data_IF_676347472744
#
_entry.id   IF_676347472744
#
_cell.length_a   1.000
_cell.length_b   1.000
_cell.length_c   1.000
_cell.angle_alpha   90.00
_cell.angle_beta   90.00
_cell.angle_gamma   90.00
#
_symmetry.space_group_name_H-M   'P 1'
#
loop_
_entity.id
_entity.type
_entity.pdbx_description
1 polymer ?
#
# COMPACT_ATOMS: atom_id res chain seq x y z
N UNK A 1 25.94 3.61 -16.84
CA UNK A 1 26.00 4.71 -15.38
C UNK A 1 25.36 3.92 -14.29
N UNK A 2 26.91 3.70 -13.64
CA UNK A 2 27.03 2.29 -12.39
C UNK A 2 26.04 2.85 -11.24
N UNK A 3 24.99 1.96 -11.03
CA UNK A 3 24.09 2.29 -10.17
C UNK A 3 24.41 1.73 -8.74
N UNK A 4 24.98 3.04 -8.17
CA UNK A 4 25.08 2.74 -6.64
C UNK A 4 24.11 2.26 -5.88
N UNK A 5 23.77 1.03 -5.40
CA UNK A 5 22.63 0.53 -4.42
C UNK A 5 22.52 1.85 -3.57
N UNK A 6 21.16 2.32 -2.94
CA UNK A 6 21.08 2.56 -1.89
C UNK A 6 21.10 1.88 -0.88
N UNK A 7 21.86 2.17 0.01
CA UNK A 7 22.08 1.66 1.20
C UNK A 7 20.95 1.73 2.29
N UNK A 8 20.31 0.77 2.99
CA UNK A 8 19.53 1.02 3.73
C UNK A 8 19.55 0.32 4.97
N UNK A 9 19.77 1.22 6.22
CA UNK A 9 19.82 0.23 7.62
C UNK A 9 18.47 0.52 8.35
N UNK A 10 18.35 -0.41 8.63
CA UNK A 10 16.97 -0.97 9.70
C UNK A 10 17.05 -0.72 10.83
N UNK A 11 16.13 -0.19 11.51
CA UNK A 11 16.44 -0.37 13.30
C UNK A 11 14.62 -0.82 13.29
N UNK A 12 14.96 -0.75 14.42
CA UNK A 12 13.36 -1.21 15.30
C UNK A 12 13.62 -0.61 16.83
N UNK A 13 12.37 -0.33 17.22
CA UNK A 13 11.91 0.09 18.70
C UNK A 13 10.58 -0.81 18.99
N UNK A 14 10.83 -1.40 20.02
CA UNK A 14 9.75 -1.77 20.48
C UNK A 14 8.89 -1.29 21.60
N UNK A 15 7.66 -1.03 21.31
CA UNK A 15 6.63 -0.33 21.97
C UNK A 15 5.50 -1.05 22.19
N UNK A 16 4.80 -0.89 23.71
CA UNK A 16 3.05 -1.74 23.75
C UNK A 16 2.32 -0.92 23.17
N UNK A 17 1.48 -1.73 22.57
CA UNK A 17 0.50 -1.51 21.54
C UNK A 17 -1.01 -2.13 22.29
N UNK A 18 -1.38 -2.42 23.53
CA UNK A 18 -2.43 -2.69 24.22
C UNK A 18 -2.88 -1.32 24.48
N UNK A 19 -2.42 -0.30 24.54
CA UNK A 19 -2.83 0.58 24.47
C UNK A 19 -3.40 1.91 23.45
N UNK A 20 -3.66 1.29 22.29
CA UNK A 20 -3.39 1.97 20.90
C UNK A 20 -3.89 0.91 19.84
N UNK A 21 -4.66 1.50 19.12
CA UNK A 21 -5.17 0.54 17.59
C UNK A 21 -4.67 1.08 16.48
N UNK A 22 -4.82 0.36 15.78
CA UNK A 22 -4.07 0.75 14.52
C UNK A 22 -4.91 1.46 13.52
N UNK A 23 -6.00 1.62 13.54
CA UNK A 23 -6.90 3.28 12.95
C UNK A 23 -6.62 4.18 13.61
N UNK A 24 -6.35 4.16 14.97
CA UNK A 24 -6.18 5.34 15.87
C UNK A 24 -4.73 6.05 16.05
N UNK A 25 -3.80 4.85 15.59
CA UNK A 25 -2.33 5.59 15.16
C UNK A 25 -2.54 6.45 14.22
N UNK A 26 -3.40 5.80 12.89
CA UNK A 26 -3.29 5.93 11.47
C UNK A 26 -3.84 7.33 11.79
N UNK A 27 -5.19 7.49 11.99
CA UNK A 27 -4.96 9.12 11.97
C UNK A 27 -4.62 10.00 12.76
N UNK A 28 -3.56 10.00 13.76
CA UNK A 28 -3.01 10.62 13.95
C UNK A 28 -1.94 11.09 13.36
N UNK A 29 -1.37 9.97 12.15
CA UNK A 29 -0.59 10.48 11.45
C UNK A 29 -0.60 10.59 10.07
N UNK A 30 -2.09 10.33 9.53
CA UNK A 30 -1.87 10.63 7.95
C UNK A 30 -1.81 11.86 8.00
N UNK A 31 -2.29 13.19 9.05
CA UNK A 31 -2.41 14.33 8.52
C UNK A 31 -1.32 14.91 8.36
N UNK A 32 -0.08 14.22 9.56
CA UNK A 32 0.99 14.95 9.30
C UNK A 32 2.43 14.48 8.71
N UNK A 33 1.95 13.70 8.16
CA UNK A 33 3.02 12.42 7.23
C UNK A 33 2.59 12.12 5.68
N UNK A 34 3.45 12.63 4.84
CA UNK A 34 2.85 12.13 3.07
C UNK A 34 2.74 10.81 3.16
N UNK A 35 1.86 10.38 2.22
CA UNK A 35 1.73 8.90 1.52
C UNK A 35 1.71 7.96 2.92
N UNK A 36 0.81 8.42 3.66
CA UNK A 36 0.20 7.30 4.79
C UNK A 36 -0.04 6.38 4.28
N UNK A 37 0.10 4.72 4.42
CA UNK A 37 -0.64 4.11 4.46
C UNK A 37 -1.24 3.02 5.36
N UNK A 38 -2.46 2.43 5.73
CA UNK A 38 -2.82 1.44 6.82
C UNK A 38 -2.75 0.21 5.81
N UNK A 39 -2.55 -0.91 6.34
CA UNK A 39 -2.87 -2.26 5.82
C UNK A 39 -3.38 -2.85 7.50
N UNK A 40 -5.15 -3.67 7.08
CA UNK A 40 -4.84 -4.14 8.46
C UNK A 40 -5.16 -5.66 7.44
N UNK A 41 -5.17 -6.61 8.51
CA UNK A 41 -5.66 -7.81 8.46
C UNK A 41 -7.17 -8.16 8.87
N UNK A 42 -7.82 -8.57 7.60
CA UNK A 42 -9.09 -8.73 8.14
C UNK A 42 -9.74 -10.24 8.37
N UNK A 43 -8.48 -10.87 8.82
CA UNK A 43 -8.13 -12.35 9.26
C UNK A 43 -9.18 -12.61 11.01
N UNK A 44 -10.26 -12.97 10.52
CA UNK A 44 -10.99 -13.03 12.24
C UNK A 44 -10.51 -14.69 13.30
N UNK A 45 -9.22 -15.03 12.70
CA UNK A 45 -8.59 -15.91 13.05
C UNK A 45 -6.93 -15.42 13.61
N UNK A 46 -6.82 -14.92 14.38
CA UNK A 46 -5.80 -14.18 15.49
C UNK A 46 -4.65 -15.45 15.23
N UNK A 47 -3.56 -15.06 14.77
CA UNK A 47 -2.83 -16.12 14.89
C UNK A 47 -1.88 -15.03 14.90
N UNK A 48 -0.21 -16.22 15.18
CA UNK A 48 1.00 -15.51 15.31
C UNK A 48 1.22 -14.52 14.32
N UNK A 49 0.73 -14.38 13.06
CA UNK A 49 0.83 -13.38 11.97
C UNK A 49 0.01 -12.91 11.59
N UNK A 50 -0.77 -12.14 12.43
CA UNK A 50 -1.73 -11.52 12.34
C UNK A 50 -1.36 -10.35 13.14
N UNK A 51 -0.80 -9.07 11.46
CA UNK A 51 0.18 -7.89 11.78
C UNK A 51 -1.09 -6.94 10.78
N UNK A 52 -0.99 -5.87 11.42
CA UNK A 52 -1.54 -4.61 11.11
C UNK A 52 0.00 -3.72 10.91
N UNK A 53 -0.15 -2.71 9.62
CA UNK A 53 1.04 -2.21 9.25
C UNK A 53 0.56 -0.58 9.02
N UNK A 54 1.46 0.20 9.40
CA UNK A 54 0.94 1.60 9.42
C UNK A 54 2.03 2.27 8.71
N UNK A 55 2.18 2.07 7.35
CA UNK A 55 3.85 2.90 6.52
C UNK A 55 3.47 4.21 6.54
N UNK A 56 4.44 5.56 6.48
CA UNK A 56 4.68 6.61 6.49
C UNK A 56 5.89 7.11 5.58
N UNK A 57 5.67 8.65 5.19
CA UNK A 57 6.78 8.86 4.50
C UNK A 57 7.44 8.27 3.60
N UNK A 58 6.56 8.05 2.81
CA UNK A 58 7.08 6.90 1.24
C UNK A 58 8.19 8.08 0.46
N UNK A 59 9.61 7.00 0.23
CA UNK A 59 10.63 7.45 0.07
C UNK A 59 11.13 7.39 -1.13
N UNK A 60 10.54 6.35 -1.89
CA UNK A 60 10.93 5.76 -3.15
C UNK A 60 9.63 4.73 -3.74
N UNK A 61 9.39 4.32 -4.75
CA UNK A 61 8.13 3.74 -5.29
C UNK A 61 7.99 3.40 -6.57
N UNK A 62 7.02 3.58 -7.63
CA UNK A 62 6.86 2.53 -8.52
C UNK A 62 5.58 2.83 -8.58
N UNK A 63 4.56 3.99 -9.15
CA UNK A 63 3.06 3.83 -9.61
C UNK A 63 3.05 4.10 -11.54
N UNK A 64 2.37 2.88 -11.51
CA UNK A 64 1.12 2.91 -12.82
C UNK A 64 0.04 3.50 -12.72
N UNK A 65 0.09 4.51 -13.78
CA UNK A 65 -1.57 5.24 -13.63
C UNK A 65 -2.37 4.50 -14.85
N UNK A 66 -1.72 4.19 -15.69
CA UNK A 66 -2.31 3.62 -17.32
C UNK A 66 -1.48 2.72 -17.62
N UNK A 67 -1.99 1.84 -19.03
CA UNK A 67 -1.23 1.36 -19.50
C UNK A 67 -0.09 1.89 -20.31
N UNK A 68 0.39 3.29 -20.55
CA UNK A 68 0.98 4.05 -21.19
C UNK A 68 1.63 4.38 -20.30
N UNK A 69 1.58 4.93 -18.88
CA UNK A 69 2.41 5.91 -17.96
C UNK A 69 2.68 5.36 -16.95
N UNK A 70 4.33 5.62 -16.36
CA UNK A 70 4.54 4.87 -14.84
C UNK A 70 5.69 5.88 -14.29
N UNK A 71 5.25 6.33 -12.82
CA UNK A 71 6.24 7.40 -12.52
C UNK A 71 6.72 6.95 -11.48
N UNK A 72 8.36 6.90 -11.36
CA UNK A 72 9.12 5.99 -10.60
C UNK A 72 9.64 7.44 -9.54
N UNK A 73 9.96 7.14 -8.69
CA UNK A 73 10.80 8.21 -7.44
C UNK A 73 11.90 6.99 -6.41
N UNK A 74 12.85 8.01 -6.55
CA UNK A 74 13.82 7.62 -5.72
C UNK A 74 14.38 8.63 -4.47
N UNK A 75 14.85 8.10 -3.47
CA UNK A 75 15.19 8.98 -2.28
C UNK A 75 15.85 10.62 -2.40
N UNK A 76 15.38 11.26 -2.41
CA UNK A 76 16.22 12.78 -2.58
C UNK A 76 16.06 12.93 -3.86
N UNK A 77 14.90 12.31 -5.08
CA UNK A 77 14.75 12.63 -6.47
C UNK A 77 13.67 13.29 -6.66
N UNK A 78 13.34 14.23 -7.33
CA UNK A 78 11.92 14.64 -8.17
C UNK A 78 11.84 13.24 -8.76
N UNK A 79 10.46 12.83 -8.72
CA UNK A 79 9.37 11.75 -9.30
C UNK A 79 9.59 11.77 -11.21
N UNK A 80 10.27 10.80 -11.73
CA UNK A 80 10.52 10.89 -13.34
C UNK A 80 9.13 10.06 -13.57
N UNK A 81 8.77 10.46 -15.24
CA UNK A 81 7.26 10.03 -15.86
C UNK A 81 8.16 9.25 -16.82
N UNK A 82 8.04 7.82 -17.13
CA UNK A 82 8.22 6.93 -17.91
C UNK A 82 7.24 6.43 -19.03
N UNK A 83 7.42 6.61 -20.35
CA UNK A 83 6.46 5.96 -20.93
C UNK A 83 6.92 4.00 -20.96
N UNK A 84 5.39 3.63 -20.85
CA UNK A 84 5.68 1.72 -20.49
C UNK A 84 5.57 1.41 -21.66
N UNK A 85 6.81 0.60 -22.33
CA UNK A 85 6.90 0.07 -23.99
C UNK A 85 5.91 -1.07 -23.95
N UNK A 86 5.27 -1.74 -25.40
CA UNK A 86 4.28 -2.80 -25.38
C UNK A 86 4.87 -4.02 -24.86
N UNK A 87 6.34 -4.08 -25.13
CA UNK A 87 6.91 -5.65 -23.87
C UNK A 87 6.70 -5.87 -22.67
N UNK A 88 6.41 -4.84 -21.84
CA UNK A 88 6.74 -4.07 -20.58
C UNK A 88 6.26 -5.67 -19.29
N UNK A 89 7.26 -6.09 -18.86
CA UNK A 89 7.12 -6.87 -17.89
C UNK A 89 7.36 -5.99 -16.25
N UNK A 90 6.19 -5.97 -15.63
CA UNK A 90 5.98 -5.33 -14.38
C UNK A 90 6.66 -6.33 -13.28
N UNK A 91 6.69 -7.81 -13.75
CA UNK A 91 7.35 -8.18 -12.76
C UNK A 91 8.90 -8.34 -12.49
N UNK A 92 9.44 -8.38 -13.63
CA UNK A 92 10.98 -8.01 -13.77
C UNK A 92 11.30 -6.58 -13.46
N UNK A 93 10.38 -5.68 -13.53
CA UNK A 93 10.56 -3.85 -13.54
C UNK A 93 10.40 -3.88 -12.14
N UNK A 94 9.64 -4.42 -11.16
CA UNK A 94 9.45 -4.45 -9.49
C UNK A 94 10.70 -5.39 -8.99
N UNK A 95 10.73 -6.37 -9.73
CA UNK A 95 12.36 -7.09 -9.02
C UNK A 95 13.44 -5.78 -9.18
N UNK A 96 13.59 -5.96 -10.22
CA UNK A 96 14.92 -4.76 -10.78
C UNK A 96 14.55 -3.44 -9.56
N UNK A 97 13.44 -2.88 -9.53
CA UNK A 97 13.38 -1.88 -8.59
C UNK A 97 13.95 -2.06 -7.07
N UNK A 98 13.23 -3.04 -6.76
CA UNK A 98 13.85 -3.38 -5.49
C UNK A 98 15.10 -3.87 -5.50
N UNK A 99 15.83 -4.60 -6.28
CA UNK A 99 17.35 -4.30 -6.46
C UNK A 99 18.49 -3.03 -6.40
N UNK A 100 17.55 -2.41 -6.84
CA UNK A 100 18.11 -0.98 -6.46
C UNK A 100 18.47 -0.48 -5.06
N UNK A 101 17.59 -1.22 -3.89
CA UNK A 101 18.28 -1.15 -2.35
C UNK A 101 18.98 -1.88 -1.94
N UNK A 102 20.25 -1.94 -1.31
CA UNK A 102 21.13 -2.92 -0.36
C UNK A 102 20.31 -2.53 0.76
N UNK A 103 19.54 -3.61 1.20
CA UNK A 103 19.36 -3.60 2.67
C UNK A 103 19.97 -4.06 3.62
N UNK A 104 20.45 -3.84 4.57
CA UNK A 104 21.08 -4.61 5.45
C UNK A 104 20.09 -5.58 6.35
N UNK A 105 21.21 -7.25 6.31
CA UNK A 105 20.23 -7.86 6.62
C UNK A 105 19.89 -7.97 8.73
N UNK A 106 18.31 -8.20 8.05
CA UNK A 106 18.30 -7.97 9.61
C UNK A 106 17.71 -9.38 10.19
N UNK A 107 17.71 -9.71 11.94
CA UNK A 107 17.38 -11.00 12.09
C UNK A 107 16.00 -11.17 12.44
N UNK A 108 15.16 -10.26 12.89
CA UNK A 108 13.87 -9.77 13.11
C UNK A 108 13.01 -10.02 11.89
N UNK A 109 11.62 -11.04 12.06
CA UNK A 109 11.14 -10.85 10.85
C UNK A 109 10.08 -9.69 10.27
N UNK A 110 9.68 -9.19 11.48
CA UNK A 110 8.76 -8.23 11.31
C UNK A 110 9.95 -6.70 10.61
N UNK A 111 11.30 -6.67 10.96
CA UNK A 111 12.05 -5.84 10.20
C UNK A 111 12.21 -6.10 8.72
N UNK A 112 12.26 -6.76 8.60
CA UNK A 112 12.68 -7.62 7.21
C UNK A 112 11.12 -7.27 6.23
N UNK A 113 10.01 -7.52 7.20
CA UNK A 113 8.43 -7.17 6.41
C UNK A 113 8.83 -5.48 5.76
N UNK A 114 9.59 -4.69 6.83
CA UNK A 114 9.91 -3.36 6.74
C UNK A 114 10.52 -2.47 5.58
N UNK A 115 11.50 -3.34 5.08
CA UNK A 115 11.89 -3.54 3.62
C UNK A 115 11.10 -3.50 2.71
N UNK A 116 10.51 -4.18 2.69
CA UNK A 116 9.54 -4.61 1.41
C UNK A 116 8.83 -3.07 1.05
N UNK A 117 8.43 -3.55 -0.46
CA UNK A 117 7.07 -2.29 -0.85
C UNK A 117 5.72 -2.56 -0.16
N UNK A 118 4.85 -1.80 -0.08
CA UNK A 118 3.45 -1.52 0.40
C UNK A 118 2.82 -0.92 -0.85
N UNK A 119 1.73 -0.89 -0.67
CA UNK A 119 0.90 -0.65 -1.70
C UNK A 119 -0.71 -1.67 -2.24
N UNK A 120 -0.70 -1.14 -3.56
CA UNK A 120 -1.55 -2.29 -4.40
C UNK A 120 -1.66 -2.06 -5.85
N UNK A 121 -2.09 -3.37 -5.98
CA UNK A 121 -2.33 -3.87 -7.22
C UNK A 121 -3.84 -3.71 -7.42
N UNK A 122 -4.54 -2.72 -8.52
CA UNK A 122 -6.10 -2.87 -9.11
C UNK A 122 -6.54 -3.96 -9.89
N UNK A 123 -7.65 -4.50 -9.90
CA UNK A 123 -8.33 -5.53 -10.75
C UNK A 123 -7.64 -5.12 -11.72
N UNK A 124 -7.49 -3.85 -12.45
CA UNK A 124 -6.83 -3.47 -14.40
C UNK A 124 -5.68 -3.92 -14.57
N UNK A 125 -4.99 -4.08 -13.50
CA UNK A 125 -3.61 -4.90 -13.64
C UNK A 125 -3.51 -6.10 -14.62
N UNK A 126 -5.03 -6.63 -14.12
CA UNK A 126 -4.38 -8.40 -15.08
C UNK A 126 -4.61 -8.17 -16.32
N UNK A 127 -3.97 -6.76 -17.26
CA UNK A 127 -4.19 -7.00 -18.58
C UNK A 127 -2.50 -6.68 -18.81
N UNK A 128 -1.61 -6.54 -17.97
CA UNK A 128 -0.33 -6.90 -17.85
C UNK A 128 0.14 -8.25 -17.88
N UNK A 129 -0.86 -9.20 -17.23
CA UNK A 129 -0.80 -10.32 -17.06
C UNK A 129 -0.80 -11.67 -18.09
N UNK A 130 -2.15 -11.16 -18.08
CA UNK A 130 -2.89 -11.91 -19.09
C UNK A 130 -3.11 -10.98 -20.80
N UNK A 131 -3.42 -12.15 -21.77
CA UNK A 131 -4.40 -11.36 -22.75
C UNK A 131 -5.77 -10.61 -23.03
N UNK A 132 -6.03 -10.37 -21.95
CA UNK A 132 -7.20 -9.73 -21.68
C UNK A 132 -7.11 -8.09 -21.82
N UNK A 133 -7.84 -7.49 -22.57
CA UNK A 133 -8.21 -6.38 -22.70
C UNK A 133 -9.61 -5.72 -22.62
N UNK A 134 -9.36 -4.53 -21.62
CA UNK A 134 -11.14 -4.27 -21.23
C UNK A 134 -11.29 -3.16 -22.18
N UNK A 135 -12.43 -2.88 -21.98
CA UNK A 135 -13.36 -1.35 -22.49
C UNK A 135 -12.92 -0.75 -21.83
N UNK A 136 -12.43 1.02 -22.35
CA UNK A 136 -11.98 2.14 -21.95
C UNK A 136 -13.00 2.47 -21.06
N UNK A 137 -13.07 2.72 -19.71
CA UNK A 137 -14.19 3.38 -18.64
C UNK A 137 -14.41 4.37 -19.13
N UNK A 138 -15.79 4.71 -19.42
CA UNK A 138 -16.54 5.64 -19.49
C UNK A 138 -16.30 7.25 -18.32
N UNK A 139 -15.34 6.80 -17.41
CA UNK A 139 -15.05 8.12 -16.63
C UNK A 139 -13.51 7.66 -16.43
N UNK A 140 -12.90 8.82 -16.60
CA UNK A 140 -11.43 8.51 -16.15
C UNK A 140 -11.43 8.20 -14.17
N UNK A 141 -11.04 7.15 -14.15
CA UNK A 141 -10.73 7.02 -12.60
C UNK A 141 -9.24 7.01 -12.54
N UNK A 142 -9.37 8.22 -11.82
CA UNK A 142 -8.03 8.57 -11.34
C UNK A 142 -6.93 7.69 -10.41
N UNK A 143 -7.57 6.43 -10.22
CA UNK A 143 -6.45 5.55 -9.00
C UNK A 143 -5.91 4.88 -9.98
N UNK A 144 -4.41 4.73 -10.01
CA UNK A 144 -3.38 4.58 -10.45
C UNK A 144 -3.89 3.13 -10.52
N UNK A 145 -3.29 2.25 -11.90
CA UNK A 145 -3.68 0.66 -11.90
C UNK A 145 -2.53 -0.26 -10.86
N UNK A 146 -1.86 0.53 -10.56
CA UNK A 146 -0.41 -0.21 -9.48
C UNK A 146 0.28 1.17 -8.40
N UNK A 147 0.19 0.77 -7.38
CA UNK A 147 0.85 1.70 -6.52
C UNK A 147 2.12 0.57 -5.36
N UNK A 148 2.94 0.80 -5.83
CA UNK A 148 4.17 0.31 -4.56
C UNK A 148 5.43 1.61 -4.32
N UNK A 149 5.32 1.71 -2.69
CA UNK A 149 6.14 2.36 -2.33
C UNK A 149 7.06 1.98 -1.05
N UNK A 150 8.25 2.47 -0.94
CA UNK A 150 9.20 1.92 -0.17
C UNK A 150 8.94 3.26 0.76
N UNK A 151 8.76 2.92 2.22
CA UNK A 151 8.47 3.71 3.61
C UNK A 151 9.96 3.93 4.23
N UNK A 152 9.70 5.02 4.96
CA UNK A 152 10.96 5.21 5.49
C UNK A 152 10.62 4.63 7.11
N UNK A 153 9.83 4.75 7.52
CA UNK A 153 8.94 4.15 8.72
C UNK A 153 7.91 3.43 8.66
N UNK A 154 8.04 2.30 9.11
CA UNK A 154 6.97 1.30 9.65
C UNK A 154 6.39 1.07 10.70
N UNK A 155 5.11 0.59 11.20
CA UNK A 155 4.58 1.26 12.46
C UNK A 155 3.76 -0.39 12.28
N UNK A 156 4.26 -1.53 12.76
CA UNK A 156 3.69 -3.18 12.97
C UNK A 156 3.07 -3.13 14.16
N UNK A 157 2.24 -3.79 14.52
CA UNK A 157 1.17 -4.21 15.21
C UNK A 157 1.06 -5.68 15.14
N UNK A 158 1.15 -6.20 16.57
CA UNK A 158 0.84 -7.86 16.13
C UNK A 158 -0.21 -8.08 17.09
N UNK A 159 -1.49 -8.21 17.02
CA UNK A 159 -2.51 -8.25 17.20
C UNK A 159 -2.59 -9.67 18.24
N UNK A 160 -1.30 -10.57 18.37
CA UNK A 160 -1.92 -11.86 19.13
C UNK A 160 -1.19 -11.32 20.17
N UNK A 161 -0.07 -10.72 20.17
CA UNK A 161 0.52 -10.36 21.92
C UNK A 161 0.51 -8.88 22.04
N UNK A 162 -0.34 -8.42 21.38
CA UNK A 162 0.01 -6.83 21.27
C UNK A 162 0.99 -6.15 21.39
N UNK A 163 2.44 -6.49 20.71
CA UNK A 163 3.58 -5.74 20.62
C UNK A 163 3.28 -5.04 19.05
N UNK A 164 3.92 -3.63 19.76
CA UNK A 164 4.14 -2.79 18.25
C UNK A 164 5.79 -2.40 18.22
N UNK A 165 5.92 -2.78 16.56
CA UNK A 165 7.16 -2.16 16.39
C UNK A 165 7.38 -0.75 16.10
N UNK A 166 7.72 0.24 16.19
CA UNK A 166 8.09 1.35 15.12
C UNK A 166 9.70 1.08 14.42
N UNK A 167 9.72 0.75 12.80
CA UNK A 167 10.76 0.32 12.49
C UNK A 167 11.08 1.40 11.73
N UNK A 168 12.30 2.29 11.26
CA UNK A 168 13.06 3.00 10.18
C UNK A 168 14.34 2.49 9.57
N UNK A 169 13.82 2.79 8.55
CA UNK A 169 14.58 2.36 6.98
C UNK A 169 15.47 4.03 7.00
N UNK A 170 17.08 3.90 7.70
CA UNK A 170 17.47 4.94 7.31
C UNK A 170 18.29 4.75 6.19
N UNK A 171 18.22 6.27 5.09
CA UNK A 171 19.05 6.48 4.56
C UNK A 171 19.97 7.28 4.50
N UNK A 172 21.34 7.38 3.76
CA UNK A 172 21.87 8.72 4.09
C UNK A 172 21.70 9.99 3.34
N UNK A 173 21.53 10.85 4.11
CA UNK A 173 20.99 12.55 3.86
C UNK A 173 19.44 12.44 4.09
N UNK A 174 18.55 11.07 4.57
CA UNK A 174 17.28 11.48 5.09
C UNK A 174 17.66 12.24 6.55
N UNK A 175 16.70 13.20 6.96
CA UNK A 175 16.79 12.79 8.79
C UNK A 175 15.56 12.17 9.50
N UNK A 176 15.84 11.79 10.70
CA UNK A 176 15.32 10.78 11.18
C UNK A 176 14.27 11.94 11.91
N UNK A 177 12.80 11.51 12.38
CA UNK A 177 11.56 12.05 12.88
C UNK A 177 11.16 11.20 14.10
N UNK A 178 11.66 10.18 14.40
CA UNK A 178 11.64 8.48 15.03
C UNK A 178 10.59 9.18 16.13
N UNK A 179 11.51 9.95 16.71
CA UNK A 179 11.00 10.71 18.26
C UNK A 179 9.91 11.62 17.75
N UNK A 180 9.59 12.09 17.14
CA UNK A 180 8.26 12.63 16.74
C UNK A 180 7.33 11.89 16.49
N UNK A 181 7.48 10.99 15.43
CA UNK A 181 6.49 10.01 15.50
C UNK A 181 6.12 9.58 16.37
N UNK A 182 7.07 8.79 17.30
CA UNK A 182 6.98 8.18 19.19
C UNK A 182 5.82 9.15 19.33
N UNK A 183 6.48 10.60 20.10
CA UNK A 183 5.81 11.61 20.46
C UNK A 183 3.82 11.49 20.19
N UNK A 184 3.71 11.29 18.78
CA UNK A 184 2.57 11.68 18.54
C UNK A 184 1.90 10.22 18.82
N UNK A 185 2.45 8.78 18.47
CA UNK A 185 1.62 7.51 19.17
C UNK A 185 1.28 8.01 20.59
N UNK A 186 2.26 8.24 21.04
CA UNK A 186 1.75 8.16 22.98
C UNK A 186 1.03 9.32 23.12
N UNK A 187 0.75 10.69 22.34
CA UNK A 187 -0.20 11.37 22.83
C UNK A 187 -1.89 11.03 22.71
N UNK A 188 -2.53 11.46 23.87
CA UNK A 188 -3.55 11.21 23.99
C UNK A 188 -4.80 11.64 23.64
N UNK A 189 -4.27 13.10 22.55
CA UNK A 189 -5.60 13.48 21.68
C UNK A 189 -5.76 12.76 20.69
N UNK A 190 -6.82 12.56 20.58
CA UNK A 190 -7.66 11.09 19.61
C UNK A 190 -7.99 12.24 18.89
N UNK A 191 -7.73 12.37 17.34
CA UNK A 191 -8.37 12.94 16.41
C UNK A 191 -9.44 12.35 15.86
N UNK A 192 -10.49 13.29 16.42
CA UNK A 192 -12.04 13.06 15.99
C UNK A 192 -12.44 13.19 14.37
N UNK A 193 -12.93 12.64 13.46
CA UNK A 193 -13.59 12.82 12.23
C UNK A 193 -14.94 12.66 12.80
N UNK A 194 -15.87 13.63 12.67
CA UNK A 194 -17.08 13.47 12.70
C UNK A 194 -17.87 13.01 11.29
N UNK A 195 -19.00 12.26 11.41
CA UNK A 195 -19.26 11.39 9.87
C UNK A 195 -20.74 11.83 9.55
N UNK A 196 -20.72 12.48 8.89
CA UNK A 196 -21.88 13.12 8.25
C UNK A 196 -22.64 12.16 6.75
N UNK A 197 -23.60 12.23 6.90
CA UNK A 197 -24.17 11.59 5.94
C UNK A 197 -24.58 13.40 4.85
N UNK A 198 -23.77 13.25 3.46
CA UNK A 198 -23.79 14.56 2.97
C UNK A 198 -25.01 14.69 1.62
N UNK A 199 -25.63 13.26 0.88
CA UNK A 199 -26.33 13.36 0.18
C UNK A 199 -27.44 12.19 0.29
N UNK A 200 -28.32 11.86 -0.91
CA UNK A 200 -28.98 10.77 -0.52
C UNK A 200 -28.64 9.59 -1.54
N UNK A 201 -29.13 8.28 -1.21
CA UNK A 201 -28.19 7.34 -2.07
C UNK A 201 -28.32 7.49 -3.30
N UNK A 202 -27.75 7.19 -4.04
CA UNK A 202 -28.12 7.30 -5.71
C UNK A 202 -27.14 5.11 -5.60
N UNK A 203 -28.04 5.09 -7.22
CA UNK A 203 -27.28 3.81 -7.63
C UNK A 203 -27.16 4.14 -9.26
N UNK A 204 -26.21 3.31 -9.57
CA UNK A 204 -26.13 3.42 -11.28
C UNK A 204 -26.93 2.74 -12.05
N UNK A 205 -27.64 1.79 -11.42
CA UNK A 205 -28.54 0.50 -11.78
C UNK A 205 -29.84 0.80 -10.86
N UNK A 206 -31.15 0.52 -11.65
CA UNK A 206 -32.69 0.38 -10.73
C UNK A 206 -32.19 -1.40 -10.51
N UNK A 207 -33.08 -1.88 -9.07
CA UNK A 207 -32.94 -3.26 -8.34
C UNK A 207 -33.45 -4.25 -9.56
N UNK A 208 -34.10 -3.86 -10.58
CA UNK A 208 -34.45 -4.55 -11.72
C UNK A 208 -33.46 -4.92 -12.51
N UNK A 209 -32.84 -3.96 -12.97
CA UNK A 209 -31.22 -3.76 -13.70
C UNK A 209 -30.37 -4.72 -13.01
N UNK A 210 -30.57 -4.63 -12.21
CA UNK A 210 -29.36 -5.18 -10.98
C UNK A 210 -29.63 -6.78 -11.20
N UNK A 211 -31.16 -7.48 -10.82
CA UNK A 211 -31.30 -8.69 -10.79
C UNK A 211 -30.84 -9.50 -12.41
N UNK A 212 -31.38 -8.49 -13.30
CA UNK A 212 -31.66 -9.15 -14.80
C UNK A 212 -29.57 -9.42 -14.87
N UNK A 213 -28.81 -8.74 -14.87
CA UNK A 213 -27.49 -8.92 -14.92
C UNK A 213 -26.95 -10.28 -13.69
N UNK A 214 -27.87 -9.96 -12.42
CA UNK A 214 -27.36 -11.52 -11.67
C UNK A 214 -28.08 -12.73 -12.68
N UNK A 215 -29.20 -12.41 -13.04
CA UNK A 215 -29.24 -13.65 -13.95
C UNK A 215 -29.02 -14.28 -15.22
N UNK A 216 -28.22 -13.19 -15.67
CA UNK A 216 -27.13 -13.23 -17.09
C UNK A 216 -25.99 -13.67 -16.69
N UNK A 217 -25.05 -13.64 -15.35
CA UNK A 217 -24.11 -14.04 -14.53
C UNK A 217 -24.09 -15.77 -14.28
N UNK A 218 -25.32 -15.76 -13.67
CA UNK A 218 -25.85 -17.11 -13.49
C UNK A 218 -25.41 -17.88 -14.76
N UNK A 219 -26.14 -17.44 -15.99
CA UNK A 219 -26.25 -18.27 -17.47
C UNK A 219 -24.74 -18.40 -17.41
N UNK A 220 -24.12 -17.34 -17.31
CA UNK A 220 -22.52 -17.57 -17.73
C UNK A 220 -21.57 -19.23 -16.44
N UNK A 221 -22.29 -18.68 -15.10
CA UNK A 221 -21.62 -19.80 -14.52
C UNK A 221 -22.31 -21.22 -14.81
N UNK A 222 -23.34 -21.66 -15.55
CA UNK A 222 -23.79 -22.63 -15.75
C UNK A 222 -23.38 -23.00 -17.14
N UNK A 223 -22.85 -22.54 -17.56
CA UNK A 223 -22.42 -22.73 -19.08
C UNK A 223 -20.69 -23.02 -19.34
N UNK A 224 -20.11 -22.43 -17.90
CA UNK A 224 -18.58 -22.83 -17.53
C UNK A 224 -18.07 -21.62 -18.62
N UNK A 225 -18.87 -20.15 -18.86
CA UNK A 225 -17.87 -19.62 -18.95
C UNK A 225 -16.77 -19.06 -17.75
N UNK A 226 -17.24 -19.03 -17.03
CA UNK A 226 -16.66 -18.39 -15.64
C UNK A 226 -16.60 -19.22 -14.28
N UNK A 227 -16.35 -19.16 -13.14
CA UNK A 227 -16.29 -20.02 -12.24
C UNK A 227 -16.84 -19.62 -10.92
N UNK A 228 -17.29 -18.45 -11.03
CA UNK A 228 -17.69 -17.18 -9.75
C UNK A 228 -18.20 -15.98 -10.72
#
# INVERSE_FOLDING_TARGET
MQNSKLRIKTTSKSLMGDLHTAMGIYLKLRDKFRDTILLESADHNVNNNSFSYIAINAIAGVEIKNQQEMEVKFPLTAPEKHQIPENFNINEYLENFSKSFDCEKVKNPVEKMAQGLFGYTSFDAVQFFETIQFKPHSKEVEIPILRYRFYQYVIAINHFNDEMFLIENKIDGLKSELSEIESIIQNKDVALYPFEKIDEETSNLTDEEYRDLVELAKKHCFRGDVFQ
#
